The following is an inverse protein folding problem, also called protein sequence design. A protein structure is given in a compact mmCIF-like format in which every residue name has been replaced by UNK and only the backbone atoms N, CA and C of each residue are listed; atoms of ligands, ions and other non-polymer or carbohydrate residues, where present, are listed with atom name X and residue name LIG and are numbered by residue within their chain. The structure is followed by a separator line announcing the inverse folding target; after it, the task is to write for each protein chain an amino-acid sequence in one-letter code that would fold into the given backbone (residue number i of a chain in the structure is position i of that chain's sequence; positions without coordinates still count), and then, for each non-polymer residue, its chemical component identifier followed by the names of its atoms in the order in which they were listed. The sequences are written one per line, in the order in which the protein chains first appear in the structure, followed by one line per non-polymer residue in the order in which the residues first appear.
data_IF_036469223254
#
_entry.id   IF_036469223254
#
_cell.length_a   1.000
_cell.length_b   1.000
_cell.length_c   1.000
_cell.angle_alpha   90.00
_cell.angle_beta   90.00
_cell.angle_gamma   90.00
#
_symmetry.space_group_name_H-M   'P 1'
#
loop_
_entity.id
_entity.type
_entity.pdbx_description
1 polymer ?
#
# COMPACT_ATOMS: atom_id res chain seq x y z
N UNK A 1 5.74 12.33 -18.75
CA UNK A 1 7.07 11.67 -18.77
C UNK A 1 7.71 11.80 -20.25
N UNK A 2 8.55 12.63 -21.03
CA UNK A 2 8.52 13.53 -22.19
C UNK A 2 9.86 12.80 -22.60
N UNK A 3 10.56 11.80 -21.47
CA UNK A 3 12.07 10.82 -22.18
C UNK A 3 11.33 9.89 -22.04
N UNK A 4 11.47 8.70 -23.32
CA UNK A 4 10.66 7.37 -23.13
C UNK A 4 11.89 6.14 -22.84
N UNK A 5 13.00 6.80 -22.72
CA UNK A 5 14.57 5.86 -22.20
C UNK A 5 13.75 5.93 -20.77
N UNK A 6 13.14 6.85 -19.57
CA UNK A 6 13.29 6.69 -18.25
C UNK A 6 12.52 5.66 -17.57
N UNK A 7 12.46 5.04 -16.67
CA UNK A 7 12.04 4.17 -15.89
C UNK A 7 11.86 5.04 -14.85
N UNK A 8 10.48 4.90 -14.52
CA UNK A 8 9.90 5.77 -13.05
C UNK A 8 9.02 4.84 -11.97
N UNK A 9 9.21 5.32 -10.93
CA UNK A 9 8.10 4.46 -9.93
C UNK A 9 6.89 5.75 -9.56
N UNK A 10 5.81 4.77 -9.97
CA UNK A 10 4.44 5.43 -9.73
C UNK A 10 3.88 4.95 -8.82
N UNK A 11 3.05 5.12 -7.46
CA UNK A 11 1.92 4.48 -6.87
C UNK A 11 0.53 4.86 -7.73
N UNK A 12 -0.25 4.15 -7.34
CA UNK A 12 -1.59 4.40 -7.60
C UNK A 12 -2.37 5.39 -6.72
N UNK A 13 -3.19 6.60 -7.63
CA UNK A 13 -3.81 6.40 -8.65
C UNK A 13 -2.80 7.08 -9.71
N UNK A 14 -1.78 7.72 -9.37
CA UNK A 14 -0.74 8.26 -10.38
C UNK A 14 -0.79 7.80 -12.00
N UNK A 15 -0.34 6.12 -11.36
CA UNK A 15 -0.33 5.30 -12.47
C UNK A 15 -1.15 4.81 -13.19
N UNK A 16 -2.68 4.97 -12.93
CA UNK A 16 -3.84 5.15 -13.33
C UNK A 16 -4.01 6.70 -14.19
N UNK A 17 -3.34 7.75 -14.09
CA UNK A 17 -3.74 9.14 -14.73
C UNK A 17 -2.31 9.13 -15.53
N UNK A 18 -1.31 8.27 -15.76
CA UNK A 18 -0.21 7.96 -16.73
C UNK A 18 -0.44 6.98 -17.73
N UNK A 19 -1.39 6.33 -17.55
CA UNK A 19 -1.64 4.90 -18.13
C UNK A 19 -2.81 5.59 -19.48
N UNK A 20 -3.66 6.92 -18.87
CA UNK A 20 -4.92 7.41 -20.04
C UNK A 20 -4.44 7.29 -21.57
N UNK A 21 -4.85 7.16 -22.22
CA UNK A 21 -4.28 7.32 -23.70
C UNK A 21 -3.66 8.40 -24.03
N UNK A 22 -4.44 9.69 -24.14
CA UNK A 22 -3.88 10.77 -23.84
C UNK A 22 -2.74 11.49 -23.24
N UNK A 23 -1.88 10.26 -22.49
CA UNK A 23 -1.07 10.90 -21.33
C UNK A 23 0.45 9.93 -22.11
N UNK A 24 0.18 8.74 -21.74
CA UNK A 24 1.62 8.37 -22.39
C UNK A 24 0.88 6.92 -23.20
N UNK A 25 1.51 7.11 -24.51
CA UNK A 25 1.40 5.85 -25.34
C UNK A 25 2.45 4.76 -24.97
N UNK A 26 1.99 3.47 -25.06
CA UNK A 26 2.41 2.20 -24.89
C UNK A 26 3.15 1.96 -23.52
N UNK A 27 3.05 2.57 -22.57
CA UNK A 27 3.30 2.64 -21.18
C UNK A 27 3.23 1.00 -21.16
N UNK A 28 4.94 0.62 -20.18
CA UNK A 28 5.03 -0.53 -20.11
C UNK A 28 4.58 -0.73 -18.39
N UNK A 29 4.14 -1.29 -17.67
CA UNK A 29 4.25 -1.12 -16.48
C UNK A 29 5.03 -2.76 -16.06
N UNK A 30 6.17 -2.92 -14.68
CA UNK A 30 6.09 -3.88 -14.49
C UNK A 30 5.62 -3.75 -12.61
N UNK A 31 4.85 -4.52 -12.65
CA UNK A 31 4.07 -5.23 -11.13
C UNK A 31 5.35 -5.22 -10.00
N UNK A 32 5.23 -4.53 -8.95
CA UNK A 32 6.36 -5.21 -7.96
C UNK A 32 6.03 -5.85 -6.86
N UNK A 33 4.84 -6.27 -6.72
CA UNK A 33 4.14 -7.13 -6.12
C UNK A 33 4.61 -8.66 -6.53
N UNK A 34 4.72 -8.41 -8.04
CA UNK A 34 4.79 -10.26 -8.57
C UNK A 34 6.15 -9.85 -8.55
N UNK A 35 6.87 -8.50 -8.66
CA UNK A 35 8.25 -8.87 -8.84
C UNK A 35 8.49 -9.46 -7.53
N UNK A 36 8.30 -8.91 -6.19
CA UNK A 36 8.64 -9.18 -5.30
C UNK A 36 8.37 -10.32 -4.48
N UNK A 37 6.90 -11.25 -5.10
CA UNK A 37 6.79 -12.49 -4.86
C UNK A 37 7.64 -13.54 -5.42
N UNK A 38 8.20 -13.53 -7.02
CA UNK A 38 9.39 -13.86 -7.64
C UNK A 38 10.50 -13.84 -7.25
N UNK A 39 10.86 -12.82 -6.38
CA UNK A 39 12.11 -12.88 -5.95
C UNK A 39 12.47 -13.87 -3.96
N UNK A 40 11.40 -13.34 -3.76
CA UNK A 40 10.89 -13.65 -2.14
C UNK A 40 9.88 -14.53 -1.77
N UNK A 41 9.45 -15.18 -2.61
CA UNK A 41 8.22 -16.04 -2.48
C UNK A 41 7.23 -15.89 -1.22
N UNK A 42 7.47 -14.90 -1.35
CA UNK A 42 5.71 -13.94 -0.34
C UNK A 42 5.14 -13.11 -1.05
N UNK A 43 3.94 -13.51 -1.32
CA UNK A 43 2.98 -12.65 -1.93
C UNK A 43 2.42 -11.33 -0.72
N UNK A 44 3.11 -11.19 0.06
CA UNK A 44 2.88 -9.80 1.30
C UNK A 44 4.38 -8.86 0.69
N UNK A 45 3.39 -7.69 0.37
CA UNK A 45 4.32 -6.97 0.33
C UNK A 45 4.23 -5.15 0.85
N UNK A 46 4.37 -5.73 2.39
CA UNK A 46 4.07 -4.47 3.09
C UNK A 46 4.19 -2.72 2.87
N UNK A 47 3.16 -1.99 2.28
CA UNK A 47 3.51 -0.28 1.95
C UNK A 47 3.36 0.69 3.11
N UNK A 48 1.75 0.21 4.02
CA UNK A 48 1.82 1.01 4.90
C UNK A 48 1.12 0.69 5.79
N UNK A 49 1.35 1.27 7.28
CA UNK A 49 0.88 0.77 8.51
C UNK A 49 0.14 1.43 9.33
N UNK A 50 -0.99 1.83 9.50
CA UNK A 50 -1.44 2.26 11.17
C UNK A 50 -0.86 2.34 12.23
N UNK A 51 -0.16 3.48 13.02
CA UNK A 51 0.46 3.11 14.70
C UNK A 51 -0.68 4.47 15.39
N UNK A 52 -0.69 3.73 16.48
CA UNK A 52 -1.58 4.12 17.43
C UNK A 52 -0.90 4.08 18.97
N UNK A 53 -1.08 5.47 19.50
CA UNK A 53 -0.38 5.48 20.63
C UNK A 53 -0.60 4.90 21.68
N UNK A 54 0.69 4.10 22.50
CA UNK A 54 0.49 3.38 23.46
C UNK A 54 -0.55 3.74 24.28
N UNK A 55 -1.03 4.89 24.74
CA UNK A 55 -1.80 5.57 26.09
C UNK A 55 -3.40 5.19 25.26
N UNK A 56 -3.68 5.30 24.18
CA UNK A 56 -5.04 4.67 23.57
C UNK A 56 -5.69 3.33 23.97
N UNK A 57 -7.16 3.87 24.25
CA UNK A 57 -7.63 3.12 24.94
C UNK A 57 -7.96 1.73 24.00
N UNK A 58 -7.89 0.53 24.56
CA UNK A 58 -8.01 -0.59 23.83
C UNK A 58 -9.22 -0.66 23.04
N UNK A 59 -10.39 -0.58 23.88
CA UNK A 59 -11.60 -0.76 23.12
C UNK A 59 -11.73 0.19 22.21
N UNK A 60 -11.13 1.22 21.86
CA UNK A 60 -11.41 2.68 21.12
C UNK A 60 -10.41 1.99 19.33
N UNK A 61 -9.11 1.90 20.15
CA UNK A 61 -8.73 1.27 18.70
C UNK A 61 -8.98 -0.12 18.11
N UNK A 62 -9.19 -0.82 19.12
CA UNK A 62 -10.25 -2.19 18.28
C UNK A 62 -11.23 -1.55 17.68
N UNK A 63 -12.26 -0.93 18.30
CA UNK A 63 -13.16 -0.71 17.28
C UNK A 63 -12.96 0.20 15.81
N UNK A 64 -11.66 1.03 16.22
CA UNK A 64 -11.55 1.66 14.63
C UNK A 64 -10.64 0.89 13.75
N UNK A 65 -10.46 -0.32 14.06
CA UNK A 65 -9.16 -1.32 13.07
C UNK A 65 -10.66 -2.16 12.76
N UNK A 66 -11.49 -2.49 13.43
CA UNK A 66 -12.52 -3.09 12.64
C UNK A 66 -13.79 -2.55 11.65
N UNK A 67 -13.62 -1.11 11.93
CA UNK A 67 -13.92 -0.09 10.95
C UNK A 67 -13.42 -0.08 9.25
N UNK A 68 -12.20 0.09 9.53
CA UNK A 68 -11.13 0.20 8.75
C UNK A 68 -11.25 -0.85 7.82
N UNK A 69 -11.07 -2.01 8.72
CA UNK A 69 -11.14 -3.39 7.76
C UNK A 69 -12.39 -3.60 7.36
N UNK A 70 -13.90 -3.21 7.75
CA UNK A 70 -15.11 -3.39 7.14
C UNK A 70 -14.63 -2.00 6.05
N UNK A 71 -14.55 -1.26 5.97
CA UNK A 71 -14.48 0.07 5.00
C UNK A 71 -13.48 -0.08 3.82
N UNK A 72 -12.28 -1.58 4.27
CA UNK A 72 -11.58 -1.58 3.11
C UNK A 72 -12.45 -3.08 2.20
N UNK A 73 -13.18 -3.87 2.79
CA UNK A 73 -13.83 -4.69 2.27
C UNK A 73 -14.94 -4.52 1.70
N UNK A 74 -15.77 -3.39 1.50
CA UNK A 74 -16.77 -2.93 1.19
C UNK A 74 -16.01 -1.72 -0.10
N UNK A 75 -14.71 -1.27 0.08
CA UNK A 75 -14.22 -0.86 -0.74
C UNK A 75 -13.89 -1.48 -2.05
N UNK A 76 -13.72 -2.40 -1.77
CA UNK A 76 -13.19 -3.12 -2.73
C UNK A 76 -14.77 -4.48 -3.28
N UNK A 77 -15.46 -4.84 -2.67
CA UNK A 77 -16.59 -4.95 -3.09
C UNK A 77 -17.32 -4.29 -3.99
N UNK A 78 -17.02 -2.72 -4.18
CA UNK A 78 -18.00 -1.84 -4.88
C UNK A 78 -16.76 -0.78 -5.37
N UNK A 79 -15.69 -1.25 -6.13
CA UNK A 79 -15.19 0.48 -6.11
C UNK A 79 -15.17 1.22 -7.20
N UNK A 80 -16.68 0.77 -7.66
CA UNK A 80 -17.61 1.99 -8.65
C UNK A 80 -18.26 2.96 -7.79
N UNK A 81 -18.34 2.51 -6.40
CA UNK A 81 -19.49 3.18 -5.73
C UNK A 81 -18.42 4.45 -4.84
N UNK A 82 -17.18 3.38 -4.39
CA UNK A 82 -15.93 4.36 -3.66
C UNK A 82 -15.59 5.32 -4.15
N UNK A 83 -15.42 5.38 -5.74
CA UNK A 83 -14.59 5.98 -6.72
C UNK A 83 -15.46 6.91 -7.12
N UNK A 84 -16.82 7.10 -6.85
CA UNK A 84 -18.38 8.15 -7.21
C UNK A 84 -18.11 8.96 -5.51
N UNK A 85 -18.23 8.15 -4.64
CA UNK A 85 -18.02 8.95 -3.20
C UNK A 85 -16.44 9.63 -2.90
N UNK A 86 -15.89 9.12 -3.88
CA UNK A 86 -14.33 9.75 -3.50
C UNK A 86 -14.13 11.33 -4.74
N UNK A 87 -15.15 10.83 -5.67
CA UNK A 87 -15.30 12.23 -6.66
C UNK A 87 -16.26 13.50 -5.94
N UNK A 88 -17.46 12.60 -5.53
CA UNK A 88 -18.24 13.85 -4.48
C UNK A 88 -17.71 14.55 -3.41
N UNK A 89 -16.41 13.97 -2.70
CA UNK A 89 -16.12 14.17 -1.95
C UNK A 89 -14.20 15.29 -2.57
N UNK A 90 -14.28 15.53 -3.74
CA UNK A 90 -13.21 16.16 -4.41
C UNK A 90 -12.04 15.65 -4.46
N UNK A 91 -11.53 14.40 -3.84
CA UNK A 91 -10.15 13.81 -4.06
C UNK A 91 -9.43 14.28 -5.34
N UNK A 92 -9.89 14.81 -5.89
CA UNK A 92 -9.11 15.70 -7.27
C UNK A 92 -8.76 14.40 -8.11
N UNK A 93 -9.19 13.41 -8.54
CA UNK A 93 -9.14 12.54 -9.54
C UNK A 93 -10.85 12.18 -10.04
N UNK A 94 -10.54 12.00 -11.20
CA UNK A 94 -11.63 11.63 -12.54
C UNK A 94 -11.96 9.94 -11.68
N UNK A 95 -13.31 10.00 -12.18
CA UNK A 95 -14.10 8.67 -11.62
C UNK A 95 -13.68 7.50 -12.78
N UNK A 96 -13.41 7.83 -13.81
CA UNK A 96 -12.84 6.62 -14.44
C UNK A 96 -10.96 6.03 -14.08
N UNK A 97 -10.49 7.19 -13.25
CA UNK A 97 -9.08 6.58 -12.47
C UNK A 97 -9.14 6.12 -11.54
N UNK A 98 -9.94 6.53 -10.67
CA UNK A 98 -10.19 6.13 -9.11
C UNK A 98 -11.19 4.85 -9.69
N UNK A 99 -12.01 4.25 -10.29
CA UNK A 99 -12.44 3.09 -10.59
C UNK A 99 -11.17 1.82 -10.98
N UNK A 100 -10.41 2.85 -11.90
CA UNK A 100 -9.37 1.44 -12.32
C UNK A 100 -8.17 1.22 -11.17
N UNK A 101 -8.31 2.58 -10.32
CA UNK A 101 -7.17 2.56 -9.28
C UNK A 101 -6.95 1.60 -8.03
N UNK A 102 -8.73 1.93 -7.68
CA UNK A 102 -8.41 0.96 -6.41
C UNK A 102 -8.22 -0.26 -6.52
N UNK A 103 -8.93 -1.55 -7.79
CA UNK A 103 -8.65 -2.51 -7.54
C UNK A 103 -7.14 -3.39 -7.41
N UNK A 104 -6.22 -2.03 -8.15
CA UNK A 104 -5.00 -2.17 -8.58
C UNK A 104 -4.06 -1.61 -7.28
N UNK A 105 -4.69 -1.15 -5.94
CA UNK A 105 -4.23 -0.49 -4.96
C UNK A 105 -3.49 -1.47 -4.28
N UNK A 106 -3.94 -3.10 -4.51
CA UNK A 106 -3.95 -4.20 -3.72
C UNK A 106 -3.94 -4.08 -2.10
N UNK A 107 -5.04 -2.98 -1.92
CA UNK A 107 -4.65 -2.45 -0.40
C UNK A 107 -5.96 -3.42 0.15
N UNK A 108 -5.23 -4.11 1.31
CA UNK A 108 -6.11 -5.43 2.34
C UNK A 108 -5.71 -5.04 4.05
N UNK A 109 -6.18 -5.49 4.63
CA UNK A 109 -6.04 -4.95 6.09
C UNK A 109 -5.84 -6.25 6.51
N UNK A 110 -4.64 -6.22 7.09
CA UNK A 110 -4.05 -7.35 7.72
C UNK A 110 -3.50 -6.81 9.40
N UNK A 111 -3.78 -7.64 10.63
CA UNK A 111 -3.89 -7.17 11.88
C UNK A 111 -2.20 -7.40 12.21
N UNK A 112 -1.85 -6.29 13.28
CA UNK A 112 0.16 -5.87 13.28
C UNK A 112 0.42 -8.05 13.79
N UNK A 113 -0.01 -8.66 14.33
CA UNK A 113 0.18 -9.86 14.67
C UNK A 113 0.51 -11.35 13.19
N UNK A 114 -0.61 -10.96 12.21
CA UNK A 114 -0.76 -11.72 11.21
C UNK A 114 0.51 -11.38 10.10
N UNK A 115 0.32 -9.72 10.47
CA UNK A 115 1.79 -9.18 9.49
C UNK A 115 3.00 -9.44 9.72
N UNK A 116 2.94 -9.83 11.16
CA UNK A 116 4.46 -9.71 11.65
C UNK A 116 5.96 -10.03 11.01
N UNK A 117 5.47 -12.02 10.40
CA UNK A 117 6.16 -12.44 9.64
C UNK A 117 6.28 -11.88 7.95
N UNK A 118 5.73 -10.85 7.40
CA UNK A 118 6.11 -10.33 6.39
C UNK A 118 6.42 -8.87 6.33
N UNK A 119 6.42 -8.54 7.46
CA UNK A 119 7.06 -7.23 8.08
C UNK A 119 8.48 -7.84 8.00
N UNK A 120 8.92 -7.96 9.48
CA UNK A 120 10.49 -9.02 9.27
C UNK A 120 11.03 -9.61 8.27
N UNK A 121 10.45 -9.89 7.38
CA UNK A 121 11.27 -10.66 6.12
C UNK A 121 11.30 -9.22 5.28
N UNK A 122 10.72 -8.16 5.10
CA UNK A 122 10.53 -6.90 4.33
C UNK A 122 11.69 -6.33 4.86
N UNK A 123 11.31 -6.15 6.22
CA UNK A 123 12.77 -4.76 6.80
C UNK A 123 14.37 -6.19 7.08
N UNK A 124 14.18 -7.24 7.00
CA UNK A 124 15.23 -8.35 6.75
C UNK A 124 15.79 -7.70 5.47
N UNK A 125 15.22 -7.35 4.29
CA UNK A 125 15.43 -7.49 2.99
C UNK A 125 16.33 -5.75 3.05
N UNK A 126 15.91 -4.51 3.80
CA UNK A 126 16.11 -3.44 3.69
C UNK A 126 17.42 -3.44 4.71
N UNK A 127 17.09 -3.82 5.83
CA UNK A 127 18.72 -4.22 6.46
C UNK A 127 19.91 -4.40 5.76
N UNK A 128 19.95 -6.05 4.90
CA UNK A 128 20.40 -6.47 4.36
C UNK A 128 21.16 -5.57 2.86
N UNK A 129 20.25 -4.77 2.04
CA UNK A 129 20.08 -4.12 1.08
C UNK A 129 21.64 -2.94 1.64
N UNK A 130 21.61 -2.33 2.45
CA UNK A 130 22.82 -1.06 2.19
C UNK A 130 22.79 -0.14 4.15
N UNK A 131 23.92 -0.12 4.64
CA UNK A 131 24.05 0.56 5.48
C UNK A 131 23.10 1.64 5.49
N UNK A 132 22.78 2.27 4.78
CA UNK A 132 22.06 3.59 4.36
C UNK A 132 20.50 3.17 4.68
N UNK A 133 20.01 2.17 4.18
CA UNK A 133 18.84 1.33 3.74
C UNK A 133 18.64 0.62 5.45
N UNK A 134 19.48 0.39 6.38
CA UNK A 134 19.12 -0.17 7.84
C UNK A 134 19.07 1.04 8.61
N UNK A 135 19.42 2.09 8.44
CA UNK A 135 19.38 3.25 8.77
C UNK A 135 18.19 3.89 9.00
N UNK A 136 17.30 3.81 7.99
CA UNK A 136 15.53 4.03 7.61
C UNK A 136 14.96 3.43 8.50
N UNK A 137 15.46 2.73 9.03
CA UNK A 137 13.99 1.79 10.02
C UNK A 137 14.90 1.45 11.23
N UNK A 138 15.74 2.25 11.53
CA UNK A 138 16.21 2.33 13.15
C UNK A 138 17.20 1.56 13.03
N UNK A 139 17.79 0.55 12.17
CA UNK A 139 19.19 -0.18 12.12
C UNK A 139 18.82 -1.26 12.92
N UNK A 140 17.61 -2.04 13.41
CA UNK A 140 17.48 -3.37 13.40
C UNK A 140 15.60 -3.93 13.32
N UNK A 141 15.40 -4.97 13.37
CA UNK A 141 13.96 -5.34 13.41
C UNK A 141 13.38 -4.41 14.69
N UNK A 142 12.22 -4.68 15.07
CA UNK A 142 11.36 -4.19 16.01
C UNK A 142 11.16 -5.30 17.09
N UNK A 143 10.88 -5.12 17.98
CA UNK A 143 11.02 -6.08 19.32
C UNK A 143 8.96 -6.02 19.03
N UNK A 144 9.18 -7.08 19.89
CA UNK A 144 7.60 -7.42 20.14
C UNK A 144 6.24 -6.28 20.58
N UNK A 145 7.08 -5.32 21.24
CA UNK A 145 6.21 -4.02 21.44
C UNK A 145 5.22 -3.39 20.39
N UNK A 146 6.28 -3.58 19.34
CA UNK A 146 5.97 -2.85 18.11
C UNK A 146 4.73 -3.12 17.53
N UNK A 147 4.31 -4.32 17.69
CA UNK A 147 3.50 -4.83 17.01
C UNK A 147 2.11 -5.18 17.90
N UNK A 148 0.77 -4.56 17.40
CA UNK A 148 -0.55 -4.33 18.46
C UNK A 148 -1.06 -5.45 18.49
N UNK A 149 -1.26 -5.85 19.81
CA UNK A 149 -2.16 -7.33 19.72
C UNK A 149 -3.50 -7.18 20.90
#
# INVERSE_FOLDING_TARGET
VTDPSKIVLLAEPVLSVASLPSKVANLKSIDLQVAWEDVTGSSSYPQAGIFVHKDLDKDIVDGYLELVDLSITEALADPAAVAQMAVDLDYGFPLPVLTSAIPRSNIDFVSASDSKAALELYFGYIIAFSDTSKNLIGGALPNDDFYYE
#
